data_IF_120565589054
#
_entry.id   IF_120565589054
#
_cell.length_a   1.000
_cell.length_b   1.000
_cell.length_c   1.000
_cell.angle_alpha   90.00
_cell.angle_beta   90.00
_cell.angle_gamma   90.00
#
_symmetry.space_group_name_H-M   'P 1'
#
loop_
_entity.id
_entity.type
_entity.pdbx_description
1 polymer ?
#
# COMPACT_ATOMS: atom_id res chain seq x y z
N UNK A 1 6.72 4.40 0.94
CA UNK A 1 7.03 5.08 2.50
C UNK A 1 7.90 4.29 3.78
N UNK A 2 8.47 4.83 3.98
CA UNK A 2 9.65 3.69 4.35
C UNK A 2 10.17 3.97 5.92
N UNK A 3 11.03 3.36 6.68
CA UNK A 3 11.65 3.93 8.17
C UNK A 3 12.34 5.03 7.76
N UNK A 4 12.48 6.02 8.66
CA UNK A 4 13.57 7.19 8.54
C UNK A 4 15.18 6.33 8.02
N UNK A 5 15.66 7.31 6.84
CA UNK A 5 16.67 6.92 6.20
C UNK A 5 18.15 8.23 6.74
N UNK A 6 17.67 8.93 7.68
CA UNK A 6 18.36 10.02 8.67
C UNK A 6 17.78 11.14 8.33
N UNK A 7 18.36 12.37 9.22
CA UNK A 7 17.90 13.29 10.26
C UNK A 7 17.52 14.83 8.58
N UNK A 8 17.97 14.32 7.59
CA UNK A 8 18.23 15.31 6.37
C UNK A 8 17.05 15.03 5.23
N UNK A 9 16.42 15.45 4.63
CA UNK A 9 15.82 15.53 3.56
C UNK A 9 16.73 15.26 2.14
N UNK A 10 17.99 15.59 2.26
CA UNK A 10 18.59 14.55 1.46
C UNK A 10 18.99 13.11 1.31
N UNK A 11 18.55 12.85 2.43
CA UNK A 11 19.05 11.13 3.16
C UNK A 11 18.08 10.07 2.33
N UNK A 12 16.51 10.82 1.60
CA UNK A 12 15.78 10.47 1.10
C UNK A 12 15.81 10.15 -0.72
N UNK A 13 16.62 10.99 -1.24
CA UNK A 13 17.18 11.42 -2.65
C UNK A 13 17.40 9.78 -3.30
N UNK A 14 17.81 8.84 -2.77
CA UNK A 14 18.00 7.39 -3.27
C UNK A 14 17.18 6.83 -3.45
N UNK A 15 15.92 7.13 -2.68
CA UNK A 15 15.09 5.95 -2.35
C UNK A 15 13.56 6.45 -3.22
N UNK A 16 13.39 7.64 -3.76
CA UNK A 16 12.22 7.95 -3.99
C UNK A 16 12.67 9.33 -5.36
N UNK A 17 12.25 9.61 -6.33
CA UNK A 17 11.97 10.60 -7.18
C UNK A 17 11.19 11.69 -6.82
N UNK A 18 10.99 12.63 -7.06
CA UNK A 18 10.57 14.06 -7.11
C UNK A 18 9.81 14.52 -8.27
N UNK A 19 9.11 14.83 -8.91
CA UNK A 19 8.01 15.21 -10.39
C UNK A 19 8.09 16.64 -9.89
N UNK A 20 8.05 16.88 -8.63
CA UNK A 20 7.98 18.60 -8.49
C UNK A 20 8.86 19.19 -8.53
N UNK A 21 8.72 20.57 -8.58
CA UNK A 21 10.48 21.67 -8.20
C UNK A 21 10.86 21.42 -6.51
N UNK A 22 9.71 21.14 -5.93
CA UNK A 22 10.27 21.00 -4.43
C UNK A 22 9.27 19.79 -3.93
N UNK A 23 9.47 20.01 -2.45
CA UNK A 23 8.39 18.68 -1.55
C UNK A 23 9.38 17.83 -0.90
N UNK A 24 10.93 17.75 -1.09
CA UNK A 24 11.62 16.84 -0.18
C UNK A 24 11.63 17.38 1.83
N UNK A 25 11.26 18.24 2.15
CA UNK A 25 10.94 18.71 3.47
C UNK A 25 9.34 18.22 3.96
N UNK A 26 8.54 18.06 2.92
CA UNK A 26 7.03 17.38 3.44
C UNK A 26 7.50 15.97 3.56
N UNK A 27 8.09 15.86 2.76
CA UNK A 27 8.11 13.75 2.64
C UNK A 27 8.88 13.81 3.54
N UNK A 28 9.87 14.18 4.18
CA UNK A 28 10.83 13.88 5.24
C UNK A 28 9.80 13.93 6.11
N UNK A 29 9.25 15.45 6.39
CA UNK A 29 8.49 14.97 7.83
C UNK A 29 7.22 14.44 7.82
N UNK A 30 6.56 13.55 6.85
CA UNK A 30 5.66 12.91 6.43
C UNK A 30 6.16 11.49 6.94
N UNK A 31 7.39 11.14 6.90
CA UNK A 31 8.00 10.10 7.19
C UNK A 31 8.37 9.77 8.62
N UNK A 32 9.36 11.05 9.03
CA UNK A 32 9.49 11.33 10.48
C UNK A 32 8.38 11.13 11.56
N UNK A 33 6.47 12.10 10.99
CA UNK A 33 5.76 11.88 11.81
C UNK A 33 5.45 10.16 11.95
N UNK A 34 5.31 9.69 10.67
CA UNK A 34 4.61 8.16 10.51
C UNK A 34 5.32 7.64 11.53
N UNK A 35 7.27 7.55 11.79
CA UNK A 35 7.77 6.81 12.86
C UNK A 35 7.91 7.15 14.19
N UNK A 36 7.71 8.40 14.63
CA UNK A 36 7.52 9.14 15.77
C UNK A 36 6.87 9.53 16.60
N UNK A 37 5.33 9.38 15.58
CA UNK A 37 4.54 10.24 16.26
C UNK A 37 3.25 9.58 15.74
N UNK A 38 2.73 8.57 15.14
CA UNK A 38 2.12 7.97 14.23
C UNK A 38 0.55 8.35 14.96
N UNK A 39 0.22 8.53 16.33
CA UNK A 39 -1.19 9.15 16.35
C UNK A 39 -1.38 10.55 15.56
N UNK A 40 -0.50 11.44 15.40
CA UNK A 40 -0.55 12.00 14.28
C UNK A 40 -0.72 12.18 13.16
N UNK A 41 -0.59 11.27 12.53
CA UNK A 41 -0.20 10.66 10.98
C UNK A 41 -1.36 11.43 10.45
N UNK A 42 -2.25 11.25 10.79
CA UNK A 42 -3.81 11.94 10.20
C UNK A 42 -3.81 13.47 10.05
N UNK A 43 -2.74 14.40 10.40
CA UNK A 43 -2.48 15.79 9.76
C UNK A 43 -1.80 15.94 8.76
N UNK A 44 -1.01 14.36 8.64
CA UNK A 44 0.18 14.94 7.36
C UNK A 44 -0.30 13.83 6.48
N UNK A 45 -1.43 12.62 6.18
CA UNK A 45 -1.61 11.67 5.22
C UNK A 45 -2.91 11.57 5.48
N UNK A 46 -3.37 11.61 4.20
CA UNK A 46 -4.42 10.93 4.16
C UNK A 46 -4.57 9.41 4.18
N UNK A 47 -5.43 9.14 5.62
CA UNK A 47 -5.37 7.95 6.17
C UNK A 47 -6.20 7.12 5.14
N UNK A 48 -7.69 7.67 5.24
CA UNK A 48 -8.72 6.66 4.51
C UNK A 48 -8.56 6.43 3.26
N UNK A 49 -7.60 7.35 2.40
CA UNK A 49 -7.28 6.98 1.02
C UNK A 49 -5.90 5.97 0.92
N UNK A 50 -5.09 5.97 1.56
CA UNK A 50 -4.31 5.02 2.16
C UNK A 50 -4.37 3.43 2.35
N UNK A 51 -5.42 3.31 3.02
CA UNK A 51 -6.14 2.17 3.57
C UNK A 51 -6.93 1.95 2.47
N UNK A 52 -7.71 2.08 1.74
CA UNK A 52 -8.46 2.28 0.45
C UNK A 52 -7.18 1.70 -0.40
N UNK A 53 -6.39 2.28 -0.79
CA UNK A 53 -4.80 2.13 -2.36
C UNK A 53 -4.43 0.73 -1.50
N UNK A 54 -4.02 0.02 0.02
CA UNK A 54 -3.77 -0.90 0.25
C UNK A 54 -4.99 -2.14 0.27
N UNK A 55 -5.96 -1.92 0.07
CA UNK A 55 -6.98 -2.84 0.35
C UNK A 55 -7.44 -3.20 -0.70
N UNK A 56 -7.33 -2.34 -1.97
CA UNK A 56 -7.40 -2.70 -3.33
C UNK A 56 -5.96 -3.75 -3.82
N UNK A 57 -4.90 -3.05 -3.53
CA UNK A 57 -3.33 -4.16 -3.82
C UNK A 57 -3.71 -5.38 -3.31
N UNK A 58 -4.54 -5.41 -1.85
CA UNK A 58 -4.80 -6.46 -1.47
C UNK A 58 -5.37 -7.52 -2.33
N UNK A 59 -6.91 -6.65 -2.19
CA UNK A 59 -7.86 -7.28 -2.87
C UNK A 59 -7.85 -7.81 -4.41
N UNK A 60 -6.71 -7.55 -4.81
CA UNK A 60 -6.07 -7.80 -6.24
C UNK A 60 -4.90 -8.63 -6.09
N UNK A 61 -4.17 -8.93 -4.87
CA UNK A 61 -3.44 -9.83 -4.68
C UNK A 61 -1.86 -8.92 -5.72
N UNK A 62 -1.97 -7.95 -5.51
CA UNK A 62 -0.79 -7.25 -6.17
C UNK A 62 0.42 -7.07 -5.36
N UNK A 63 1.13 -7.96 -5.11
CA UNK A 63 2.67 -7.47 -4.70
C UNK A 63 3.39 -6.70 -4.78
N UNK A 64 3.55 -6.58 -6.48
CA UNK A 64 4.40 -5.68 -7.03
C UNK A 64 4.07 -4.08 -6.51
N UNK A 65 3.87 -4.43 -5.44
CA UNK A 65 3.00 -3.18 -4.73
C UNK A 65 3.38 -2.48 -3.59
N UNK A 66 3.44 -1.87 -3.10
CA UNK A 66 3.57 -1.27 -1.45
C UNK A 66 3.71 -2.32 -0.71
N UNK A 67 2.61 -3.37 -0.76
CA UNK A 67 2.64 -4.43 0.21
C UNK A 67 3.67 -5.52 -0.02
N UNK A 68 4.66 -5.43 -1.26
CA UNK A 68 5.13 -6.82 -1.25
C UNK A 68 6.55 -5.59 -1.58
N UNK A 69 6.59 -5.49 -2.93
CA UNK A 69 8.15 -4.66 -2.93
C UNK A 69 8.31 -3.29 -2.35
N UNK A 70 7.48 -2.83 -2.22
CA UNK A 70 7.45 -1.16 -1.66
C UNK A 70 7.47 0.30 -2.54
N UNK A 71 6.99 -0.36 -3.63
CA UNK A 71 7.09 0.13 -4.95
C UNK A 71 5.71 0.66 -5.87
N UNK A 72 5.32 1.21 -7.01
CA UNK A 72 4.20 1.22 -8.08
C UNK A 72 2.96 2.16 -7.32
N UNK A 73 3.56 3.32 -6.27
CA UNK A 73 2.36 4.53 -6.60
C UNK A 73 3.62 5.78 -6.27
N UNK A 74 2.80 6.78 -6.85
CA UNK A 74 2.88 8.44 -6.16
C UNK A 74 2.46 8.43 -4.43
N UNK A 75 2.76 9.73 -4.50
CA UNK A 75 2.64 10.44 -3.34
C UNK A 75 2.45 11.93 -3.38
N UNK A 76 0.99 12.19 -3.51
CA UNK A 76 0.79 13.62 -3.65
C UNK A 76 0.17 14.22 -2.33
N UNK A 77 0.76 15.75 -2.28
CA UNK A 77 0.35 16.51 -1.22
C UNK A 77 -0.69 17.28 -1.56
N UNK A 78 -1.69 17.36 -0.94
CA UNK A 78 -2.85 17.89 -1.63
C UNK A 78 -3.17 19.32 -0.78
N UNK A 79 -3.65 20.59 -1.90
CA UNK A 79 -4.25 21.29 -0.57
C UNK A 79 -4.49 21.62 0.43
N UNK A 80 -4.80 20.31 1.36
CA UNK A 80 -5.19 20.11 2.79
C UNK A 80 -3.76 20.04 3.70
N UNK A 81 -2.77 20.23 2.81
CA UNK A 81 -1.49 19.61 3.92
C UNK A 81 -1.79 17.95 4.15
N UNK A 82 -2.03 17.74 3.43
CA UNK A 82 -2.32 16.09 3.51
C UNK A 82 -1.33 14.99 2.39
N UNK A 83 -0.95 14.24 2.84
CA UNK A 83 -0.41 13.37 1.31
C UNK A 83 -1.39 12.28 1.14
N UNK A 84 -1.41 12.21 0.27
CA UNK A 84 -2.67 10.97 -0.95
C UNK A 84 -1.49 9.99 -1.56
N UNK A 85 -1.76 8.95 -1.49
CA UNK A 85 -1.62 7.97 -1.97
C UNK A 85 -1.95 8.21 -3.80
N UNK A 86 -0.88 7.79 -5.01
CA UNK A 86 -1.54 7.51 -6.35
C UNK A 86 -1.22 6.06 -6.53
N UNK A 87 -1.81 4.89 -7.16
CA UNK A 87 -2.08 3.77 -7.02
C UNK A 87 -1.05 4.14 -8.66
N UNK A 88 -0.25 3.45 -9.41
CA UNK A 88 0.47 2.89 -10.32
C UNK A 88 0.60 1.41 -10.73
N UNK A 89 1.01 1.62 -12.05
CA UNK A 89 1.19 0.06 -12.82
C UNK A 89 0.43 -0.93 -11.77
N UNK A 90 -0.63 -1.64 -12.59
CA UNK A 90 -1.21 -2.80 -12.03
C UNK A 90 -1.23 -4.24 -12.99
N UNK A 91 -0.14 -4.10 -13.50
CA UNK A 91 0.06 -5.25 -14.74
C UNK A 91 0.51 -6.14 -14.10
N UNK A 92 0.99 -6.63 -12.48
CA UNK A 92 1.58 -7.52 -11.98
C UNK A 92 0.45 -7.99 -10.56
N UNK A 93 -0.99 -7.61 -11.08
CA UNK A 93 -1.83 -8.10 -10.04
C UNK A 93 -2.22 -9.55 -10.19
N UNK A 94 -3.25 -9.96 -9.74
CA UNK A 94 -3.43 -11.18 -9.56
C UNK A 94 -3.10 -12.00 -9.29
N UNK A 95 -1.57 -12.49 -8.51
CA UNK A 95 -0.81 -12.95 -7.84
C UNK A 95 -0.11 -13.32 -9.34
N UNK A 96 0.53 -12.74 -10.20
CA UNK A 96 1.04 -13.10 -11.38
C UNK A 96 2.75 -12.62 -10.99
N UNK A 97 2.93 -11.47 -10.23
CA UNK A 97 3.86 -11.40 -9.60
C UNK A 97 3.54 -11.60 -8.05
N UNK A 98 5.13 -13.26 -7.47
CA UNK A 98 4.84 -13.70 -6.56
C UNK A 98 5.86 -13.62 -5.51
N UNK A 99 6.81 -12.97 -5.69
CA UNK A 99 8.10 -11.83 -4.94
C UNK A 99 7.07 -11.21 -4.22
N UNK A 100 7.80 -11.18 -2.43
CA UNK A 100 7.67 -10.42 -1.70
C UNK A 100 8.47 -9.69 -0.38
N UNK A 101 7.59 -9.27 0.26
CA UNK A 101 8.97 -8.39 1.17
C UNK A 101 9.82 -9.04 2.10
N UNK A 102 9.76 -10.19 1.53
CA UNK A 102 10.70 -11.59 2.36
C UNK A 102 10.52 -11.59 3.61
N UNK A 103 9.06 -11.66 3.92
CA UNK A 103 8.47 -11.99 5.36
C UNK A 103 8.62 -13.17 6.05
N UNK A 104 8.39 -13.47 7.28
CA UNK A 104 8.54 -14.94 7.83
C UNK A 104 7.61 -15.92 7.19
N UNK A 105 6.09 -15.25 6.65
CA UNK A 105 5.40 -16.31 5.91
C UNK A 105 5.65 -16.80 4.67
N UNK A 106 6.24 -15.72 3.76
CA UNK A 106 6.67 -15.88 2.35
C UNK A 106 8.47 -15.71 1.87
N UNK A 107 9.26 -16.16 2.71
CA UNK A 107 10.44 -15.81 2.07
C UNK A 107 11.18 -15.72 1.14
N UNK A 108 10.80 -17.02 0.48
CA UNK A 108 10.73 -17.43 -0.52
C UNK A 108 9.84 -16.66 -2.01
N UNK A 109 8.31 -15.96 -1.61
CA UNK A 109 7.22 -16.13 -2.50
C UNK A 109 6.17 -17.00 -2.13
N UNK A 110 5.83 -16.93 -2.49
CA UNK A 110 3.91 -17.71 -2.54
C UNK A 110 3.47 -18.29 -3.81
N UNK A 111 2.75 -19.74 -3.78
CA UNK A 111 2.49 -20.45 -4.62
C UNK A 111 0.54 -19.74 -4.87
N UNK A 112 -0.04 -20.06 -5.85
CA UNK A 112 -1.81 -19.88 -6.04
C UNK A 112 -2.64 -20.03 -5.30
N UNK A 113 -2.32 -21.65 -4.37
CA UNK A 113 -2.86 -21.75 -3.07
C UNK A 113 -2.53 -21.06 -1.80
N UNK A 114 -1.63 -20.35 -1.55
CA UNK A 114 -1.22 -19.56 -0.59
C UNK A 114 -1.92 -17.92 -0.71
N UNK A 115 -1.74 -17.68 -2.15
CA UNK A 115 -2.11 -16.44 -2.45
C UNK A 115 -3.86 -16.21 -1.86
N UNK A 116 -4.87 -17.61 -2.34
CA UNK A 116 -6.11 -17.23 -1.87
C UNK A 116 -6.61 -17.49 -0.53
N UNK A 117 -5.35 -17.58 0.48
CA UNK A 117 -5.50 -17.65 2.00
C UNK A 117 -4.83 -16.86 2.45
N UNK A 118 -4.00 -15.82 1.84
CA UNK A 118 -3.49 -14.75 2.69
C UNK A 118 -4.16 -14.17 3.62
N UNK A 119 -3.17 -13.64 4.14
CA UNK A 119 -3.73 -12.97 5.89
C UNK A 119 -3.91 -11.41 5.16
N UNK A 120 -5.01 -10.67 5.22
CA UNK A 120 -4.48 -9.15 4.80
C UNK A 120 -3.89 -8.03 5.89
N UNK A 121 -4.05 -8.69 7.19
CA UNK A 121 -3.32 -8.13 7.81
C UNK A 121 -1.99 -8.72 8.57
N UNK A 122 -1.13 -9.04 7.33
CA UNK A 122 -0.01 -9.61 7.33
C UNK A 122 1.51 -8.67 8.19
N UNK A 123 1.54 -7.58 7.43
CA UNK A 123 2.47 -6.81 7.99
C UNK A 123 2.33 -6.17 9.50
N UNK A 124 0.77 -6.51 10.36
CA UNK A 124 0.84 -5.90 11.65
C UNK A 124 1.07 -7.61 12.53
N UNK A 125 0.76 -9.03 11.92
CA UNK A 125 0.60 -10.11 12.70
C UNK A 125 2.28 -10.74 12.56
N UNK A 126 2.96 -9.98 11.74
CA UNK A 126 3.85 -10.99 11.32
C UNK A 126 5.26 -9.42 10.69
N UNK A 127 6.70 -10.23 11.35
CA UNK A 127 7.82 -9.39 10.81
C UNK A 127 8.11 -9.89 9.15
N UNK A 128 8.73 -8.52 8.96
CA UNK A 128 8.93 -8.66 7.21
C UNK A 128 10.92 -8.13 7.31
N UNK A 129 11.70 -9.03 6.92
CA UNK A 129 12.99 -8.39 6.49
C UNK A 129 12.70 -7.50 5.75
N UNK A 130 11.94 -6.57 4.46
CA UNK A 130 12.08 -5.51 4.85
C UNK A 130 10.89 -5.25 5.21
N UNK A 131 10.98 -3.87 6.05
CA UNK A 131 9.98 -3.50 6.86
C UNK A 131 9.04 -2.71 6.05
N UNK A 132 7.36 -2.35 6.77
CA UNK A 132 6.15 -1.75 6.22
C UNK A 132 5.82 -0.97 7.16
N UNK A 133 6.98 -0.04 7.52
CA UNK A 133 6.20 1.34 8.76
C UNK A 133 5.09 1.52 8.52
N UNK A 134 4.30 2.00 7.06
CA UNK A 134 3.42 2.99 6.90
C UNK A 134 1.97 1.54 7.74
N UNK A 135 2.10 0.61 6.99
CA UNK A 135 1.10 -0.49 7.16
C UNK A 135 1.25 -1.07 8.89
N UNK A 136 2.31 -1.24 9.26
CA UNK A 136 2.97 -1.54 10.75
C UNK A 136 2.09 -0.23 11.76
N UNK A 137 2.57 0.80 11.74
CA UNK A 137 2.12 2.09 12.32
C UNK A 137 0.44 2.26 12.51
N UNK A 138 -0.29 1.73 11.00
CA UNK A 138 -1.29 2.47 10.88
C UNK A 138 -2.09 1.32 11.64
N UNK A 139 -1.73 0.28 11.47
CA UNK A 139 -2.75 -1.06 12.04
C UNK A 139 -2.23 -1.22 13.46
N UNK A 140 -1.19 -0.58 14.04
CA UNK A 140 -1.41 -0.30 15.70
C UNK A 140 -2.45 0.24 15.95
N UNK A 141 -3.75 0.92 15.18
CA UNK A 141 -4.94 1.50 15.61
C UNK A 141 -6.31 0.67 15.45
N UNK A 142 -6.57 0.30 15.66
CA UNK A 142 -7.70 -0.43 16.03
C UNK A 142 -9.25 0.04 14.96
N UNK A 143 -9.13 0.91 14.49
CA UNK A 143 -10.20 1.84 13.86
C UNK A 143 -9.80 1.68 12.43
N UNK A 144 -8.21 1.68 12.28
CA UNK A 144 -7.63 2.11 11.03
C UNK A 144 -7.31 0.45 10.50
N UNK A 145 -7.33 -0.27 11.72
CA UNK A 145 -7.51 -1.94 10.68
C UNK A 145 -9.04 -2.55 10.59
N UNK A 146 -10.03 -1.91 11.14
CA UNK A 146 -11.59 -2.05 11.17
C UNK A 146 -11.82 -1.33 9.77
N UNK A 147 -11.55 -0.37 9.64
CA UNK A 147 -11.96 0.40 7.98
C UNK A 147 -11.29 -0.04 7.18
N UNK A 148 -9.78 -0.34 7.25
CA UNK A 148 -8.77 -1.30 6.46
C UNK A 148 -10.09 -2.80 5.83
N UNK A 149 -10.21 -3.29 6.78
CA UNK A 149 -11.13 -5.03 6.33
C UNK A 149 -12.51 -4.24 5.76
N UNK A 150 -12.90 -3.49 6.59
CA UNK A 150 -14.07 -2.77 5.58
C UNK A 150 -14.13 -2.36 4.19
N UNK A 151 -12.73 -1.91 3.59
CA UNK A 151 -12.76 -1.60 2.50
C UNK A 151 -12.67 -3.02 1.19
N UNK A 152 -12.09 -3.82 1.96
CA UNK A 152 -11.74 -5.01 1.67
C UNK A 152 -13.14 -5.88 1.16
N UNK A 153 -13.65 -5.50 1.93
CA UNK A 153 -15.41 -6.36 1.60
C UNK A 153 -15.60 -5.17 1.15
N UNK A 154 -15.86 -3.96 0.70
CA UNK A 154 -16.40 -3.83 -0.04
C UNK A 154 -16.17 -3.79 -1.93
N UNK A 155 -14.43 -3.82 -1.91
CA UNK A 155 -14.19 -4.00 -3.10
C UNK A 155 -14.67 -5.56 -3.42
N UNK A 156 -14.30 -6.56 -2.66
CA UNK A 156 -14.93 -8.16 -3.19
C UNK A 156 -16.39 -7.91 -3.29
N UNK A 157 -17.32 -7.36 -2.42
CA UNK A 157 -19.02 -7.51 -2.86
C UNK A 157 -19.33 -6.37 -3.66
N UNK A 158 -18.37 -5.30 -4.20
CA UNK A 158 -19.30 -4.71 -5.39
C UNK A 158 -18.63 -4.92 -6.41
N UNK A 159 -17.22 -5.36 -6.51
CA UNK A 159 -16.55 -6.30 -7.84
C UNK A 159 -16.61 -7.39 -8.39
N UNK A 160 -16.13 -8.44 -7.19
CA UNK A 160 -15.56 -9.62 -7.78
C UNK A 160 -16.91 -10.83 -6.96
N UNK A 161 -17.32 -10.37 -6.15
CA UNK A 161 -18.57 -11.72 -5.97
C UNK A 161 -19.52 -11.56 -6.66
N UNK A 162 -19.99 -10.51 -6.85
CA UNK A 162 -21.15 -9.79 -8.42
C UNK A 162 -20.68 -10.40 -10.20
N UNK A 163 -19.71 -10.73 -9.65
CA UNK A 163 -18.71 -11.08 -11.29
C UNK A 163 -18.53 -9.50 -11.99
N UNK A 164 -18.77 -8.75 -11.34
CA UNK A 164 -18.98 -7.30 -12.35
C UNK A 164 -17.40 -7.32 -13.25
N UNK A 165 -16.46 -7.05 -12.47
CA UNK A 165 -15.14 -7.73 -12.83
C UNK A 165 -14.85 -8.43 -14.37
N UNK A 166 -15.11 -9.57 -14.14
CA UNK A 166 -15.49 -10.52 -15.36
C UNK A 166 -16.33 -9.95 -16.23
N UNK A 167 -17.13 -9.78 -16.24
CA UNK A 167 -18.13 -8.95 -17.48
C UNK A 167 -17.35 -7.89 -17.71
N UNK A 168 -17.20 -6.94 -17.05
CA UNK A 168 -16.25 -5.97 -17.56
C UNK A 168 -15.02 -6.14 -18.14
N UNK A 169 -13.92 -7.18 -18.23
CA UNK A 169 -13.02 -7.63 -18.52
C UNK A 169 -13.46 -8.32 -19.91
N UNK A 170 -14.48 -8.91 -20.23
CA UNK A 170 -15.02 -9.46 -21.11
C UNK A 170 -15.31 -8.53 -22.02
N UNK A 171 -16.47 -7.76 -21.50
CA UNK A 171 -16.44 -6.33 -22.34
C UNK A 171 -15.47 -6.12 -23.14
N UNK A 172 -14.23 -5.24 -22.43
CA UNK A 172 -13.43 -4.82 -22.81
C UNK A 172 -12.34 -5.39 -24.01
N UNK A 173 -12.42 -6.70 -23.70
CA UNK A 173 -12.09 -7.43 -24.37
C UNK A 173 -12.42 -7.84 -25.98
N UNK A 174 -14.05 -7.65 -25.89
CA UNK A 174 -14.70 -7.92 -27.57
C UNK A 174 -14.11 -6.43 -28.04
N UNK A 175 -14.08 -5.53 -27.27
CA UNK A 175 -13.95 -4.02 -28.14
C UNK A 175 -12.65 -3.75 -29.19
N UNK A 176 -11.75 -4.83 -29.06
CA UNK A 176 -10.43 -5.27 -29.89
C UNK A 176 -11.09 -6.27 -30.84
#
# INVERSE_FOLDING_TARGET
>A
MSNTHGQDSSDYYLFYDIESDYGWTDLYNLIDILNTNSDSVNKVLNVDRTLWMHALNYSVINFDSYIGYGQNYYLYKSLTDQFSPIIWDLNMSFASFRLTDASQLYFNGFDISQAQNMDPLVHYNYISVSPRPLMQNLFNNDTYRKMYIAHIRTIMQENFINDLYKNRAQFLQNLH
#
